data_IF_106390969376
#
_entry.id   IF_106390969376
#
_cell.length_a   1.000
_cell.length_b   1.000
_cell.length_c   1.000
_cell.angle_alpha   90.00
_cell.angle_beta   90.00
_cell.angle_gamma   90.00
#
_symmetry.space_group_name_H-M   'P 1'
#
loop_
_entity.id
_entity.type
_entity.pdbx_description
1 polymer ?
#
# COMPACT_ATOMS: atom_id res chain seq x y z
N UNK A 1 -17.27 14.27 -19.10
CA UNK A 1 -16.43 13.39 -19.11
C UNK A 1 -16.79 12.03 -17.96
N UNK A 2 -15.96 10.87 -18.59
CA UNK A 2 -16.33 9.52 -17.92
C UNK A 2 -15.12 9.69 -16.71
N UNK A 3 -15.61 9.14 -15.47
CA UNK A 3 -15.09 9.27 -14.65
C UNK A 3 -13.64 8.37 -14.41
N UNK A 4 -12.48 8.61 -13.99
CA UNK A 4 -11.52 8.23 -14.09
C UNK A 4 -12.19 7.15 -12.98
N UNK A 5 -11.56 6.16 -12.94
CA UNK A 5 -11.24 4.77 -12.48
C UNK A 5 -9.97 5.02 -11.21
N UNK A 6 -10.49 4.58 -10.01
CA UNK A 6 -9.28 4.66 -8.65
C UNK A 6 -9.98 3.37 -8.40
N UNK A 7 -8.37 3.11 -7.78
CA UNK A 7 -8.04 1.72 -6.74
C UNK A 7 -7.18 2.67 -5.81
N UNK A 8 -7.48 2.27 -4.72
CA UNK A 8 -6.61 1.76 -3.00
C UNK A 8 -6.42 0.86 -2.73
N UNK A 9 -5.26 0.35 -2.60
CA UNK A 9 -5.02 -0.66 -2.07
C UNK A 9 -3.77 -0.83 -0.71
N UNK A 10 -4.24 -1.73 0.11
CA UNK A 10 -3.24 -2.02 1.43
C UNK A 10 -2.26 -2.98 1.60
N UNK A 11 -1.03 -3.11 1.73
CA UNK A 11 -0.55 -4.60 1.44
C UNK A 11 -0.10 -4.13 3.11
N UNK A 12 1.13 -5.02 2.98
CA UNK A 12 1.55 -4.64 4.92
C UNK A 12 1.81 -3.28 5.20
N UNK A 13 1.15 -3.26 6.14
CA UNK A 13 1.17 -1.51 7.01
C UNK A 13 -0.13 -1.38 7.90
N UNK A 14 -0.14 0.10 8.44
CA UNK A 14 -0.99 0.00 9.33
C UNK A 14 -1.93 0.79 9.02
N UNK A 15 -2.43 0.84 8.26
CA UNK A 15 -3.46 1.74 7.55
C UNK A 15 -3.53 3.31 7.68
N UNK A 16 -2.66 3.82 8.29
CA UNK A 16 -2.40 5.12 8.37
C UNK A 16 -2.65 5.91 7.33
N UNK A 17 -1.91 5.47 5.73
CA UNK A 17 -2.22 6.24 5.23
C UNK A 17 -3.91 6.23 3.86
N UNK A 18 -4.62 5.48 4.61
CA UNK A 18 -5.89 5.17 4.23
C UNK A 18 -6.80 6.45 5.38
N UNK A 19 -6.40 5.98 6.77
CA UNK A 19 -7.11 7.07 7.37
C UNK A 19 -6.77 8.86 7.18
N UNK A 20 -5.19 8.74 6.93
CA UNK A 20 -4.91 10.24 6.34
C UNK A 20 -5.96 10.68 5.15
N UNK A 21 -6.32 9.81 3.94
CA UNK A 21 -6.99 9.66 3.38
C UNK A 21 -8.72 9.92 3.40
N UNK A 22 -9.16 9.35 4.32
CA UNK A 22 -10.34 9.72 4.80
C UNK A 22 -10.10 11.67 5.10
N UNK A 23 -9.45 11.81 5.83
CA UNK A 23 -8.96 12.90 6.43
C UNK A 23 -9.33 14.16 5.41
N UNK A 24 -9.99 13.89 3.63
CA UNK A 24 -10.03 14.87 3.11
C UNK A 24 -10.80 15.21 3.49
N UNK A 25 -12.20 14.65 4.19
CA UNK A 25 -13.40 15.46 4.89
C UNK A 25 -14.07 15.82 3.82
N UNK A 26 -14.23 16.37 3.19
CA UNK A 26 -15.58 17.52 2.39
C UNK A 26 -14.88 17.33 0.71
N UNK A 27 -14.03 17.30 0.62
CA UNK A 27 -13.13 16.94 -0.62
C UNK A 27 -13.18 15.37 -1.16
N UNK A 28 -13.35 15.24 -0.60
CA UNK A 28 -13.97 13.25 -0.91
C UNK A 28 -15.69 13.28 -1.57
N UNK A 29 -16.47 14.45 -0.97
CA UNK A 29 -17.72 14.76 -2.01
C UNK A 29 -17.30 15.06 -3.10
N UNK A 30 -16.25 16.35 -3.64
CA UNK A 30 -16.17 16.29 -4.83
C UNK A 30 -15.39 15.86 -5.13
N UNK A 31 -14.46 15.00 -5.20
CA UNK A 31 -13.41 14.12 -5.11
C UNK A 31 -14.84 12.57 -6.16
N UNK A 32 -15.24 12.44 -5.32
CA UNK A 32 -16.71 11.59 -5.40
C UNK A 32 -17.32 11.64 -7.13
N UNK A 33 -17.65 12.68 -7.57
CA UNK A 33 -18.34 13.15 -8.70
C UNK A 33 -16.54 13.18 -9.53
N UNK A 34 -15.81 13.31 -9.54
CA UNK A 34 -14.33 12.91 -10.22
C UNK A 34 -13.86 11.19 -10.60
N UNK A 35 -14.25 10.53 -9.77
CA UNK A 35 -14.11 9.27 -9.97
C UNK A 35 -14.91 8.20 -9.42
N UNK A 36 -14.55 7.21 -10.47
CA UNK A 36 -14.98 5.88 -10.03
C UNK A 36 -14.72 5.17 -8.82
N UNK A 37 -14.71 4.54 -7.95
CA UNK A 37 -13.72 3.97 -6.55
C UNK A 37 -13.87 2.48 -8.03
N UNK A 38 -13.21 1.79 -7.85
CA UNK A 38 -13.33 0.24 -8.38
C UNK A 38 -13.05 -0.63 -7.55
N UNK A 39 -11.93 -0.54 -6.46
CA UNK A 39 -11.23 -1.20 -5.73
C UNK A 39 -10.90 -0.55 -4.64
N UNK A 40 -11.39 -1.20 -3.33
CA UNK A 40 -10.35 -0.49 -2.32
C UNK A 40 -10.41 -1.63 -1.12
N UNK A 41 -9.37 -1.40 -0.14
CA UNK A 41 -10.16 -2.17 1.30
C UNK A 41 -11.50 -2.04 2.21
N UNK A 42 -11.39 -0.76 1.93
CA UNK A 42 -13.68 -0.29 2.42
C UNK A 42 -14.87 -0.84 1.36
N UNK A 43 -13.92 -1.85 -0.04
CA UNK A 43 -15.61 -1.85 -0.64
C UNK A 43 -15.71 -3.09 -0.53
N UNK A 44 -16.86 -3.44 -1.23
CA UNK A 44 -17.02 -5.22 -1.04
C UNK A 44 -16.78 -5.63 -2.42
N UNK A 45 -15.96 -5.07 -3.21
CA UNK A 45 -14.59 -5.83 -4.71
C UNK A 45 -13.70 -6.51 -4.12
N UNK A 46 -14.09 -7.80 -4.94
CA UNK A 46 -12.53 -8.75 -4.25
C UNK A 46 -11.85 -9.17 -5.42
N UNK A 47 -11.92 -9.13 -6.50
CA UNK A 47 -11.09 -9.44 -7.50
C UNK A 47 -10.77 -7.33 -8.30
N UNK A 48 -9.50 -7.42 -8.09
CA UNK A 48 -8.81 -6.39 -8.86
C UNK A 48 -9.43 -5.99 -10.31
N UNK A 49 -9.90 -4.96 -10.55
CA UNK A 49 -10.52 -4.81 -12.18
C UNK A 49 -9.63 -5.05 -12.93
N UNK A 50 -9.92 -4.57 -14.37
CA UNK A 50 -8.68 -4.55 -15.45
C UNK A 50 -9.29 -2.64 -15.98
N UNK A 51 -8.24 -2.24 -16.17
CA UNK A 51 -8.51 -0.82 -17.21
C UNK A 51 -8.52 0.01 -15.74
N UNK A 52 -7.75 0.32 -14.74
CA UNK A 52 -7.72 0.94 -13.76
C UNK A 52 -6.98 2.51 -13.85
N UNK A 53 -7.65 3.55 -13.64
CA UNK A 53 -6.73 4.59 -14.04
C UNK A 53 -5.58 4.91 -13.52
N UNK A 54 -5.98 5.17 -12.06
CA UNK A 54 -5.18 5.49 -10.73
C UNK A 54 -5.07 4.13 -9.76
N UNK A 55 -3.92 3.93 -9.32
CA UNK A 55 -3.62 3.21 -7.93
C UNK A 55 -2.82 3.74 -6.78
N UNK A 56 -3.57 4.15 -5.73
CA UNK A 56 -3.10 4.21 -4.24
C UNK A 56 -2.56 3.33 -3.88
N UNK A 57 -1.17 2.90 -3.61
CA UNK A 57 -0.61 1.56 -3.08
C UNK A 57 -0.16 1.67 -1.58
N UNK A 58 -0.76 1.24 -0.82
CA UNK A 58 -0.25 1.60 0.62
C UNK A 58 0.64 0.11 1.16
N UNK A 59 1.55 0.44 2.31
CA UNK A 59 2.21 -0.67 2.94
C UNK A 59 3.32 -0.99 1.62
N UNK A 60 4.04 -2.04 2.48
CA UNK A 60 5.12 -2.62 2.09
C UNK A 60 4.87 -4.33 1.30
N UNK A 61 5.91 -4.53 0.53
CA UNK A 61 5.35 -5.75 0.26
C UNK A 61 6.18 -6.95 1.43
N UNK A 62 5.69 -7.65 2.29
CA UNK A 62 5.74 -8.46 3.14
C UNK A 62 5.67 -9.84 3.03
N UNK A 63 4.72 -10.25 1.65
CA UNK A 63 4.43 -11.83 1.60
C UNK A 63 4.42 -12.69 0.56
N UNK A 64 3.93 -13.29 0.22
CA UNK A 64 4.02 -13.97 -1.39
C UNK A 64 2.34 -13.10 -1.97
N UNK A 65 1.57 -12.94 -1.08
CA UNK A 65 -0.06 -12.50 -1.41
C UNK A 65 0.04 -11.16 -1.98
N UNK A 66 1.24 -10.33 -1.15
CA UNK A 66 1.47 -8.71 -2.09
C UNK A 66 1.96 -8.86 -2.71
N UNK A 67 2.58 -9.62 -3.19
CA UNK A 67 3.55 -9.77 -4.47
C UNK A 67 2.86 -10.07 -5.33
N UNK A 68 1.95 -11.24 -5.13
CA UNK A 68 0.73 -11.39 -6.32
C UNK A 68 0.28 -10.59 -6.96
N UNK A 69 -0.52 -9.92 -6.00
CA UNK A 69 -1.71 -9.03 -5.96
C UNK A 69 -0.45 -7.54 -7.05
N UNK A 70 0.34 -7.41 -6.34
CA UNK A 70 1.12 -6.29 -6.82
C UNK A 70 1.28 -6.21 -8.28
N UNK A 71 1.79 -7.52 -8.89
CA UNK A 71 1.94 -7.90 -10.12
C UNK A 71 0.45 -7.91 -10.82
N UNK A 72 -0.52 -8.19 -10.49
CA UNK A 72 -1.70 -8.07 -11.00
C UNK A 72 -2.57 -6.65 -11.08
N UNK A 73 -1.99 -5.76 -10.00
CA UNK A 73 -2.33 -4.41 -9.90
C UNK A 73 -1.50 -3.67 -11.02
N UNK A 74 -0.20 -4.01 -11.58
CA UNK A 74 0.75 -3.37 -12.65
C UNK A 74 0.46 -3.56 -13.75
N UNK A 75 -0.26 -4.95 -14.03
CA UNK A 75 -0.36 -5.54 -14.94
C UNK A 75 -2.06 -4.91 -15.59
N UNK A 76 -2.83 -4.17 -14.80
CA UNK A 76 -3.98 -3.89 -15.48
C UNK A 76 -4.28 -2.30 -14.78
N UNK A 77 -3.55 -1.63 -14.66
CA UNK A 77 -3.44 0.06 -13.48
C UNK A 77 -2.62 0.65 -14.96
N UNK A 78 -2.99 2.05 -15.19
CA UNK A 78 -2.13 3.14 -15.86
C UNK A 78 -1.18 3.59 -15.15
N UNK A 79 -1.66 4.36 -13.79
CA UNK A 79 -0.61 5.14 -12.61
C UNK A 79 -0.43 4.65 -11.77
N UNK A 80 0.69 4.10 -10.90
CA UNK A 80 0.61 3.82 -9.71
C UNK A 80 1.27 4.72 -8.74
N UNK A 81 0.49 5.12 -7.50
CA UNK A 81 1.09 5.43 -6.68
C UNK A 81 1.76 5.09 -5.65
N UNK A 82 3.17 5.05 -4.90
CA UNK A 82 3.33 4.34 -3.97
C UNK A 82 3.32 5.48 -2.63
N UNK A 83 1.78 5.13 -2.00
CA UNK A 83 1.67 5.58 -0.87
C UNK A 83 1.86 5.85 0.78
N UNK A 84 2.75 6.61 0.92
CA UNK A 84 3.53 6.45 2.17
C UNK A 84 4.79 6.11 2.69
N UNK A 85 5.14 6.02 3.68
CA UNK A 85 6.65 5.19 3.75
C UNK A 85 6.63 3.69 3.94
N UNK A 86 5.82 3.16 4.46
CA UNK A 86 6.03 1.76 4.12
C UNK A 86 6.36 1.41 2.65
N UNK A 87 5.42 1.97 1.75
CA UNK A 87 5.26 1.74 -0.24
C UNK A 87 6.30 2.35 -0.51
N UNK A 88 6.75 3.25 -0.16
CA UNK A 88 7.64 4.28 -0.27
C UNK A 88 9.88 3.37 -0.36
N UNK A 89 9.18 3.32 1.17
CA UNK A 89 10.61 2.97 1.69
C UNK A 89 10.83 1.56 2.53
N UNK A 90 9.71 0.70 2.80
CA UNK A 90 9.37 -0.57 3.25
C UNK A 90 9.38 -0.06 4.94
N UNK A 91 9.70 1.10 5.36
CA UNK A 91 9.42 1.57 6.94
C UNK A 91 9.42 0.83 7.79
N UNK A 92 8.16 1.12 8.75
CA UNK A 92 7.80 -0.44 9.72
C UNK A 92 8.09 -1.68 9.62
N UNK A 93 7.04 -2.08 8.41
CA UNK A 93 6.83 -3.35 8.41
C UNK A 93 8.66 -4.59 8.26
N UNK A 94 9.59 -3.09 7.34
CA UNK A 94 11.21 -3.65 7.60
C UNK A 94 12.14 -3.67 8.56
N UNK A 95 11.29 -3.41 9.58
CA UNK A 95 11.43 -3.21 10.62
C UNK A 95 12.18 -4.69 11.44
N UNK A 96 11.95 -5.75 11.01
CA UNK A 96 11.96 -7.35 10.87
C UNK A 96 13.59 -7.21 10.23
N UNK A 97 13.29 -6.70 9.24
CA UNK A 97 15.03 -6.92 8.48
C UNK A 97 16.03 -6.99 9.34
N UNK A 98 15.65 -5.97 10.41
CA UNK A 98 17.31 -5.94 10.97
C UNK A 98 17.69 -7.04 12.43
N UNK A 99 16.36 -7.91 12.13
CA UNK A 99 16.96 -9.23 13.39
C UNK A 99 18.33 -10.13 12.51
N UNK A 100 18.50 -9.71 11.39
CA UNK A 100 19.66 -10.52 10.60
C UNK A 100 19.12 -11.71 9.83
N UNK A 101 20.01 -12.69 9.44
CA UNK A 101 19.94 -13.70 8.68
C UNK A 101 18.74 -14.65 9.51
N UNK A 102 17.78 -15.49 8.78
CA UNK A 102 16.83 -16.09 9.49
C UNK A 102 15.99 -15.05 10.18
N UNK A 103 15.43 -14.21 10.30
CA UNK A 103 14.65 -12.87 10.89
C UNK A 103 12.82 -13.67 10.85
N UNK A 104 12.86 -14.30 9.81
CA UNK A 104 11.44 -14.58 9.20
C UNK A 104 11.11 -15.73 10.91
N UNK A 105 12.06 -16.52 10.45
CA UNK A 105 12.01 -17.88 11.26
C UNK A 105 12.64 -17.84 12.92
N UNK A 106 12.90 -16.62 13.00
CA UNK A 106 13.09 -16.29 14.55
C UNK A 106 12.13 -15.31 14.70
N UNK A 107 11.14 -14.68 14.04
CA UNK A 107 10.02 -13.63 14.40
C UNK A 107 8.54 -15.21 14.52
N UNK A 108 8.96 -15.78 13.74
CA UNK A 108 7.93 -16.63 13.77
C UNK A 108 7.71 -17.68 15.29
N UNK A 109 9.27 -18.09 15.26
CA UNK A 109 9.55 -18.95 16.92
C UNK A 109 9.05 -18.56 17.69
N UNK A 110 9.42 -16.95 17.96
CA UNK A 110 9.10 -16.20 19.20
C UNK A 110 8.15 -15.78 19.41
N UNK A 111 6.73 -15.35 18.47
CA UNK A 111 5.43 -15.39 18.48
C UNK A 111 4.98 -16.22 18.48
N UNK A 112 4.94 -17.54 18.19
CA UNK A 112 4.15 -18.29 17.80
C UNK A 112 5.04 -19.47 18.75
N UNK A 113 5.64 -19.81 19.20
CA UNK A 113 6.45 -20.92 19.97
C UNK A 113 6.48 -20.67 21.17
N UNK A 114 7.59 -19.78 21.30
CA UNK A 114 7.82 -19.31 22.72
C UNK A 114 6.79 -18.66 23.60
N UNK A 115 6.58 -17.40 22.89
CA UNK A 115 5.48 -16.62 23.48
C UNK A 115 3.57 -16.94 23.50
N UNK A 116 3.43 -18.57 22.94
CA UNK A 116 2.69 -18.87 22.81
C UNK A 116 2.19 -19.49 24.13
N UNK A 117 0.84 -18.85 24.54
CA UNK A 117 0.01 -19.41 25.90
C UNK A 117 -0.82 -21.01 25.68
N UNK A 118 -1.11 -21.15 24.58
CA UNK A 118 -1.74 -22.37 24.78
C UNK A 118 -1.13 -22.89 22.98
N UNK A 119 -0.81 -24.34 23.23
CA UNK A 119 -0.85 -24.41 21.48
C UNK A 119 0.11 -23.90 20.40
N UNK A 120 1.44 -24.09 21.09
CA UNK A 120 2.46 -23.63 20.36
C UNK A 120 2.47 -24.12 19.18
N UNK A 121 2.15 -23.18 18.11
CA UNK A 121 2.71 -24.21 16.46
C UNK A 121 2.62 -22.62 15.77
N UNK A 122 3.51 -22.73 14.70
CA UNK A 122 3.65 -21.61 13.69
C UNK A 122 2.46 -21.55 12.80
N UNK A 123 1.51 -21.09 12.73
CA UNK A 123 0.29 -20.92 11.34
C UNK A 123 0.41 -21.51 10.27
N UNK A 124 0.44 -22.58 9.91
CA UNK A 124 0.96 -22.85 8.38
C UNK A 124 -0.60 -23.47 7.68
N UNK A 125 -1.82 -22.71 6.94
CA UNK A 125 -2.03 -23.99 5.69
C UNK A 125 -2.25 -23.21 4.04
N UNK A 126 -1.66 -24.25 3.43
CA UNK A 126 -1.82 -23.68 1.78
C UNK A 126 -2.43 -22.66 1.44
N UNK A 127 -2.24 -21.70 0.95
CA UNK A 127 -3.34 -21.16 -0.07
C UNK A 127 -4.29 -20.51 0.90
N UNK A 128 -4.14 -20.46 2.26
CA UNK A 128 -4.49 -19.87 3.56
C UNK A 128 -3.74 -18.69 3.78
N UNK A 129 -2.65 -19.19 4.42
CA UNK A 129 -1.78 -18.73 5.11
C UNK A 129 -0.48 -17.89 4.32
N UNK A 130 -0.31 -16.47 3.66
CA UNK A 130 0.95 -16.56 2.72
C UNK A 130 2.05 -16.69 3.59
N UNK A 131 3.44 -17.37 2.51
CA UNK A 131 4.76 -17.37 3.19
C UNK A 131 5.30 -15.84 3.18
N UNK A 132 5.68 -16.00 4.31
CA UNK A 132 6.93 -14.18 4.47
C UNK A 132 7.50 -14.32 3.47
N UNK A 133 7.90 -13.11 2.96
CA UNK A 133 9.17 -12.80 2.39
C UNK A 133 10.17 -12.73 3.06
N UNK A 134 11.67 -13.45 2.71
CA UNK A 134 12.90 -13.11 3.15
C UNK A 134 13.07 -12.11 3.77
N UNK A 135 12.80 -10.56 3.12
CA UNK A 135 13.14 -9.28 3.00
C UNK A 135 12.05 -8.53 2.72
N UNK A 136 11.56 -7.66 3.85
CA UNK A 136 10.05 -6.62 3.09
C UNK A 136 10.98 -5.71 1.94
N UNK A 137 10.09 -5.84 1.37
CA UNK A 137 10.14 -4.69 0.04
C UNK A 137 9.43 -3.14 -0.35
N UNK A 138 10.19 -2.50 -0.46
CA UNK A 138 9.06 -0.90 -1.13
C UNK A 138 8.56 -1.94 -2.37
N UNK A 139 7.44 -1.12 -2.85
CA UNK A 139 6.55 -1.62 -4.00
C UNK A 139 7.84 -1.06 -4.92
N UNK A 140 8.37 0.03 -5.01
CA UNK A 140 9.02 0.11 -6.54
C UNK A 140 10.42 -1.07 -6.74
N UNK A 141 10.57 -1.74 -5.76
CA UNK A 141 11.74 -3.13 -5.82
C UNK A 141 10.80 -4.07 -7.12
N UNK A 142 9.50 -4.40 -6.83
CA UNK A 142 8.99 -5.14 -7.57
C UNK A 142 8.34 -5.02 -9.06
N UNK A 143 7.77 -3.46 -9.02
CA UNK A 143 6.87 -3.39 -10.30
C UNK A 143 7.64 -1.45 -10.75
N UNK A 144 7.28 -1.19 -11.58
CA UNK A 144 7.44 0.14 -11.69
C UNK A 144 6.26 1.07 -11.50
N UNK A 145 6.91 2.09 -10.56
CA UNK A 145 6.02 3.55 -9.59
C UNK A 145 5.93 4.52 -10.55
N UNK A 146 4.73 4.62 -10.93
CA UNK A 146 4.74 6.04 -11.41
C UNK A 146 5.29 7.24 -10.96
N UNK A 147 4.62 7.96 -9.48
CA UNK A 147 4.67 8.51 -8.55
C UNK A 147 4.68 7.73 -7.14
N UNK A 148 5.22 8.87 -6.21
CA UNK A 148 6.09 8.76 -5.08
C UNK A 148 4.91 9.95 -4.18
N UNK A 149 4.78 9.44 -3.06
CA UNK A 149 3.89 9.97 -2.24
C UNK A 149 4.26 9.91 -0.36
N UNK A 150 5.70 10.16 0.03
CA UNK A 150 5.97 10.00 1.32
C UNK A 150 5.26 10.57 2.78
N UNK A 151 5.54 9.96 3.69
CA UNK A 151 4.88 10.86 4.87
C UNK A 151 4.56 9.44 5.58
N UNK A 152 4.20 9.49 6.84
CA UNK A 152 3.92 8.30 7.51
C UNK A 152 2.83 8.68 9.29
N UNK A 153 1.80 9.13 8.25
CA UNK A 153 1.27 9.20 7.11
C UNK A 153 1.30 10.58 5.88
N UNK A 154 1.28 10.54 4.89
CA UNK A 154 1.00 11.62 3.63
C UNK A 154 0.26 12.75 4.62
N UNK A 155 0.29 14.11 4.92
CA UNK A 155 -0.90 14.63 5.76
C UNK A 155 -2.05 14.68 4.58
N UNK A 156 -3.24 15.28 4.67
CA UNK A 156 -4.46 15.67 3.97
C UNK A 156 -3.96 16.34 2.81
N UNK A 157 -3.60 17.48 2.56
CA UNK A 157 -3.72 18.65 2.21
C UNK A 157 -2.47 17.97 1.05
N UNK A 158 -1.13 17.34 0.81
CA UNK A 158 -0.14 16.54 0.59
C UNK A 158 -0.86 15.51 -0.67
N UNK A 159 -1.79 14.61 -0.14
CA UNK A 159 -2.94 13.88 -0.82
C UNK A 159 -3.98 14.26 -1.85
N UNK A 160 -4.16 15.64 -1.66
CA UNK A 160 -5.16 16.08 -2.20
C UNK A 160 -4.46 17.05 -3.32
N UNK A 161 -3.22 17.90 -3.03
CA UNK A 161 -2.32 18.30 -3.99
C UNK A 161 -2.01 17.16 -5.37
N UNK A 162 -1.42 15.81 -4.45
CA UNK A 162 -1.69 14.74 -5.61
C UNK A 162 -2.37 14.52 -6.35
N UNK A 163 -3.77 14.19 -5.38
CA UNK A 163 -5.00 13.94 -6.23
C UNK A 163 -5.03 14.64 -7.97
N UNK A 164 -5.36 15.77 -7.04
CA UNK A 164 -5.65 16.71 -8.01
C UNK A 164 -4.89 17.10 -9.70
N UNK A 165 -3.61 17.09 -9.18
CA UNK A 165 -2.41 17.10 -10.76
C UNK A 165 -3.02 15.84 -10.84
N UNK A 166 -2.81 14.35 -10.79
CA UNK A 166 -3.00 12.95 -11.43
C UNK A 166 -4.31 13.05 -12.10
N UNK A 167 -5.49 13.35 -11.05
CA UNK A 167 -6.76 13.56 -11.73
C UNK A 167 -7.03 14.94 -12.83
N UNK A 168 -6.50 15.79 -12.87
CA UNK A 168 -6.18 17.01 -14.42
C UNK A 168 -5.03 16.24 -15.25
N UNK A 169 -4.87 15.06 -15.36
CA UNK A 169 -4.33 14.64 -16.20
C UNK A 169 -2.43 15.23 -16.40
N UNK A 170 -1.83 15.88 -15.02
CA UNK A 170 -0.61 16.31 -14.98
C UNK A 170 0.35 15.62 -14.38
N UNK A 171 1.27 15.60 -14.82
CA UNK A 171 2.52 14.81 -14.07
C UNK A 171 2.26 15.82 -12.76
N UNK A 172 2.62 15.04 -11.73
CA UNK A 172 2.56 15.59 -10.33
C UNK A 172 3.92 16.08 -10.24
N UNK A 173 3.90 17.48 -9.48
CA UNK A 173 5.54 18.11 -9.20
C UNK A 173 5.54 18.31 -7.91
N UNK A 174 5.61 17.31 -6.67
CA UNK A 174 5.89 17.48 -5.33
C UNK A 174 7.24 18.24 -5.29
N UNK A 175 7.69 19.10 -4.52
CA UNK A 175 8.76 19.84 -4.33
C UNK A 175 8.54 20.18 -2.76
N UNK A 176 10.12 20.60 -2.18
CA UNK A 176 10.20 20.94 -0.87
C UNK A 176 9.89 20.13 0.36
N UNK A 177 8.89 20.82 0.86
CA UNK A 177 7.95 20.10 2.17
C UNK A 177 7.42 19.23 1.81
N UNK A 178 6.90 19.24 0.85
CA UNK A 178 6.16 17.93 -0.04
C UNK A 178 6.83 16.98 -0.27
N UNK A 179 7.90 16.58 0.13
CA UNK A 179 8.85 15.47 -0.42
C UNK A 179 9.25 15.30 0.95
N UNK A 180 9.04 15.44 2.40
CA UNK A 180 9.28 15.30 3.40
C UNK A 180 8.78 14.14 4.09
N UNK A 181 9.70 12.98 4.53
CA UNK A 181 9.24 11.35 4.89
C UNK A 181 9.04 11.73 6.46
N UNK A 182 8.38 10.62 7.15
CA UNK A 182 8.00 11.06 8.85
C UNK A 182 6.78 11.70 9.09
#
# INVERSE_FOLDING_TARGET
>A
MEPLKVATVWLGGCAGCHMSFLDLDEFLIDLAGMIELVYSPVIDVKEYPHNVDVCLIEGAICNEDNLEILHKIRARTKVIVSFGDCAVTGNVPAIRDQLGAGNVENVLQCAYIENAQNNPSVPKADGIVPQLLKRVMPVHEAVHVDYFLPGCPPPADRIKALMVQVLGGKTPKLEGTQLKFG
#
